data_IF_073993248749
#
_entry.id   IF_073993248749
#
_cell.length_a   1.000
_cell.length_b   1.000
_cell.length_c   1.000
_cell.angle_alpha   90.00
_cell.angle_beta   90.00
_cell.angle_gamma   90.00
#
_symmetry.space_group_name_H-M   'P 1'
#
loop_
_entity.id
_entity.type
_entity.pdbx_description
1 polymer ?
#
# COMPACT_ATOMS: atom_id res chain seq x y z
N UNK A 1 -3.99 15.50 -26.97
CA UNK A 1 -3.20 15.75 -25.83
C UNK A 1 -3.88 14.63 -25.35
N UNK A 2 -2.92 13.99 -24.48
CA UNK A 2 -3.15 12.66 -23.43
C UNK A 2 -4.27 12.95 -22.27
N UNK A 3 -5.30 12.79 -22.11
CA UNK A 3 -5.94 13.14 -21.37
C UNK A 3 -5.83 12.50 -19.89
N UNK A 4 -5.38 13.58 -19.03
CA UNK A 4 -4.89 12.90 -17.32
C UNK A 4 -5.45 12.25 -16.47
N UNK A 5 -6.52 12.30 -16.21
CA UNK A 5 -8.03 11.40 -15.89
C UNK A 5 -7.89 9.93 -16.59
N UNK A 6 -7.26 9.70 -17.88
CA UNK A 6 -7.17 8.54 -18.42
C UNK A 6 -5.71 7.78 -17.79
N UNK A 7 -4.67 8.56 -18.08
CA UNK A 7 -3.22 8.35 -17.84
C UNK A 7 -3.66 7.90 -15.88
N UNK A 8 -3.69 8.74 -15.19
CA UNK A 8 -3.38 8.71 -14.21
C UNK A 8 -4.67 7.53 -13.21
N UNK A 9 -5.52 7.51 -14.01
CA UNK A 9 -6.52 6.53 -13.44
C UNK A 9 -6.88 6.70 -12.22
N UNK A 10 -7.40 6.04 -10.80
CA UNK A 10 -7.73 5.75 -9.59
C UNK A 10 -6.62 6.24 -8.93
N UNK A 11 -5.01 6.84 -9.31
CA UNK A 11 -4.17 6.27 -8.11
C UNK A 11 -4.21 7.41 -6.73
N UNK A 12 -3.50 6.39 -5.59
CA UNK A 12 -3.92 7.55 -4.88
C UNK A 12 -2.32 8.68 -4.49
N UNK A 13 -3.27 9.87 -4.31
CA UNK A 13 -2.83 10.90 -4.90
C UNK A 13 -1.29 11.45 -4.21
N UNK A 14 -1.41 10.34 -2.89
CA UNK A 14 -0.18 10.63 -2.20
C UNK A 14 1.42 9.96 -2.70
N UNK A 15 0.61 8.77 -2.65
CA UNK A 15 1.59 7.73 -4.06
C UNK A 15 2.54 8.69 -4.87
N UNK A 16 1.24 9.26 -5.64
CA UNK A 16 1.52 10.24 -7.23
C UNK A 16 2.43 11.03 -6.80
N UNK A 17 2.80 11.58 -5.89
CA UNK A 17 3.34 12.21 -4.98
C UNK A 17 4.71 11.77 -4.56
N UNK A 18 4.73 11.08 -4.65
CA UNK A 18 6.07 10.01 -4.24
C UNK A 18 7.27 10.17 -5.63
N UNK A 19 6.22 10.33 -7.07
CA UNK A 19 6.59 10.27 -8.32
C UNK A 19 6.83 11.83 -8.72
N UNK A 20 6.18 12.57 -8.43
CA UNK A 20 6.77 14.02 -8.48
C UNK A 20 7.74 14.29 -8.16
N UNK A 21 7.95 13.60 -6.84
CA UNK A 21 9.17 13.98 -5.88
C UNK A 21 10.25 13.18 -6.48
N UNK A 22 10.26 12.65 -7.70
CA UNK A 22 11.75 12.15 -8.04
C UNK A 22 11.80 10.92 -7.10
N UNK A 23 11.15 10.58 -6.23
CA UNK A 23 11.75 9.05 -5.53
C UNK A 23 11.22 7.90 -5.91
N UNK A 24 10.19 7.94 -7.07
CA UNK A 24 9.85 6.93 -7.94
C UNK A 24 10.12 7.03 -9.13
N UNK A 25 11.14 6.64 -9.92
CA UNK A 25 11.98 6.97 -11.21
C UNK A 25 11.42 5.94 -12.05
N UNK A 26 11.53 6.06 -13.32
CA UNK A 26 11.88 5.18 -14.67
C UNK A 26 12.74 4.12 -14.53
N UNK A 27 12.21 3.11 -14.82
CA UNK A 27 13.34 1.85 -14.21
C UNK A 27 12.80 0.79 -13.03
N UNK A 28 12.28 1.46 -12.28
CA UNK A 28 12.39 0.98 -10.83
C UNK A 28 11.27 -0.15 -10.72
N UNK A 29 11.31 -1.05 -10.06
CA UNK A 29 9.77 -2.11 -9.99
C UNK A 29 9.18 -1.98 -9.24
N UNK A 30 7.79 -2.15 -9.31
CA UNK A 30 6.47 -1.66 -8.55
C UNK A 30 6.10 -3.17 -7.94
N UNK A 31 5.44 -3.17 -7.36
CA UNK A 31 4.51 -4.30 -6.08
C UNK A 31 3.85 -3.79 -5.42
N UNK A 32 2.31 -4.02 -5.77
CA UNK A 32 1.65 -3.70 -4.88
C UNK A 32 0.85 -4.85 -3.97
N UNK A 33 0.98 -4.56 -2.43
CA UNK A 33 0.82 -5.98 -1.91
C UNK A 33 -0.71 -5.34 -1.13
N UNK A 34 -2.01 -6.09 -1.92
CA UNK A 34 -3.24 -5.78 -1.76
C UNK A 34 -3.61 -5.14 -2.76
N UNK A 35 -3.34 -5.34 -4.10
CA UNK A 35 -3.23 -4.48 -5.67
C UNK A 35 -4.78 -4.40 -5.73
N UNK A 36 -5.67 -5.51 -4.87
CA UNK A 36 -7.44 -5.42 -5.37
C UNK A 36 -7.34 -5.44 -7.36
N UNK A 37 -7.97 -4.09 -7.76
CA UNK A 37 -8.25 -4.02 -8.83
C UNK A 37 -7.55 -3.43 -9.66
N UNK A 38 -6.39 -3.33 -9.31
CA UNK A 38 -5.07 -2.39 -9.81
C UNK A 38 -5.14 -0.80 -9.99
N UNK A 39 -5.75 -0.11 -8.98
CA UNK A 39 -6.55 1.01 -9.11
C UNK A 39 -5.17 2.22 -9.16
N UNK A 40 -3.84 1.64 -8.22
CA UNK A 40 -2.51 2.26 -7.84
C UNK A 40 -1.61 2.18 -9.34
N UNK A 41 -2.00 0.82 -9.80
CA UNK A 41 -0.79 0.82 -11.10
C UNK A 41 -1.42 1.11 -12.78
N UNK A 42 -2.49 1.66 -12.83
CA UNK A 42 -2.79 2.19 -14.22
C UNK A 42 -1.48 3.21 -14.68
N UNK A 43 -1.22 4.12 -13.65
CA UNK A 43 -0.07 4.92 -14.15
C UNK A 43 0.93 4.08 -14.83
N UNK A 44 1.60 3.36 -13.23
CA UNK A 44 2.96 2.66 -13.71
C UNK A 44 2.72 1.71 -14.86
N UNK A 45 1.80 0.95 -15.06
CA UNK A 45 1.61 0.35 -16.58
C UNK A 45 1.80 0.93 -17.53
N UNK A 46 1.25 2.10 -17.40
CA UNK A 46 1.81 2.75 -18.86
C UNK A 46 2.37 3.39 -18.98
N UNK A 47 3.30 3.98 -18.28
CA UNK A 47 4.51 4.65 -18.18
C UNK A 47 5.53 3.56 -17.96
N UNK A 48 5.43 2.31 -17.64
CA UNK A 48 5.99 1.14 -18.79
C UNK A 48 7.21 0.45 -17.62
N UNK A 49 6.99 0.77 -16.16
CA UNK A 49 7.36 0.56 -15.43
C UNK A 49 7.18 -1.20 -15.45
N UNK A 50 8.15 -2.06 -14.86
CA UNK A 50 7.97 -3.41 -14.15
C UNK A 50 7.16 -3.86 -13.05
N UNK A 51 5.67 -3.93 -13.35
CA UNK A 51 4.74 -3.90 -12.13
C UNK A 51 4.36 -5.45 -12.35
N UNK A 52 3.79 -5.99 -10.77
CA UNK A 52 3.43 -6.35 -9.75
C UNK A 52 2.68 -6.61 -8.39
N UNK A 53 1.82 -7.66 -7.99
CA UNK A 53 0.95 -7.62 -7.65
C UNK A 53 0.25 -8.64 -6.72
N UNK A 54 0.16 -8.74 -5.78
CA UNK A 54 -1.00 -9.71 -4.68
C UNK A 54 -2.08 -9.31 -4.51
N UNK A 55 -2.96 -10.00 -4.08
CA UNK A 55 -4.20 -9.83 -3.59
C UNK A 55 -5.32 -11.27 -3.15
N UNK A 56 -5.73 -11.20 -1.83
CA UNK A 56 -5.92 -12.52 -1.76
C UNK A 56 -7.64 -12.81 -2.55
N UNK A 57 -8.05 -11.86 -3.49
CA UNK A 57 -9.55 -12.39 -4.03
C UNK A 57 -9.36 -12.58 -5.36
N UNK A 58 -8.73 -13.85 -5.90
CA UNK A 58 -8.74 -14.55 -7.06
C UNK A 58 -9.62 -13.75 -8.20
N UNK A 59 -10.83 -13.49 -8.09
CA UNK A 59 -11.41 -12.04 -8.78
C UNK A 59 -10.92 -10.53 -9.13
N UNK A 60 -10.59 -10.28 -7.51
CA UNK A 60 -9.58 -8.92 -8.26
C UNK A 60 -8.08 -9.33 -8.95
N UNK A 61 -7.44 -10.14 -8.92
CA UNK A 61 -6.35 -10.73 -9.20
C UNK A 61 -7.23 -10.83 -11.04
N UNK A 62 -7.64 -11.55 -11.27
CA UNK A 62 -8.22 -11.47 -12.55
C UNK A 62 -8.12 -10.22 -13.69
N UNK A 63 -9.05 -9.64 -13.00
CA UNK A 63 -9.47 -7.77 -13.47
C UNK A 63 -7.79 -7.20 -13.31
N UNK A 64 -7.06 -7.16 -12.59
CA UNK A 64 -5.60 -6.44 -12.45
C UNK A 64 -5.09 -7.16 -13.63
N UNK A 65 -5.08 -8.26 -13.94
CA UNK A 65 -4.46 -9.19 -15.03
C UNK A 65 -4.74 -8.43 -16.29
N UNK A 66 -5.73 -8.85 -16.43
CA UNK A 66 -6.73 -8.22 -17.71
C UNK A 66 -6.10 -6.37 -18.14
N UNK A 67 -6.04 -5.29 -16.82
CA UNK A 67 -5.58 -4.70 -17.45
C UNK A 67 -4.12 -4.34 -17.52
N UNK A 68 -3.30 -4.93 -17.09
CA UNK A 68 -1.85 -5.51 -17.39
C UNK A 68 -1.80 -5.90 -18.79
N UNK A 69 -2.08 -6.69 -19.37
CA UNK A 69 -2.56 -6.96 -21.30
C UNK A 69 -2.69 -5.77 -22.03
N UNK A 70 -3.95 -5.30 -21.44
CA UNK A 70 -4.26 -3.81 -22.05
C UNK A 70 -3.74 -2.86 -22.05
N UNK A 71 -3.12 -2.44 -20.95
CA UNK A 71 -2.08 -1.98 -21.11
C UNK A 71 -0.36 -1.53 -21.53
N UNK A 72 0.23 -2.86 -20.57
CA UNK A 72 1.25 -3.07 -20.58
C UNK A 72 1.56 -4.96 -21.34
N UNK A 73 1.38 -5.10 -21.99
CA UNK A 73 1.48 -6.27 -23.07
C UNK A 73 2.40 -7.35 -22.66
N UNK A 74 3.40 -6.84 -22.41
CA UNK A 74 4.82 -7.21 -21.90
C UNK A 74 4.91 -7.66 -20.32
N UNK A 75 3.90 -7.46 -18.91
CA UNK A 75 4.19 -7.47 -18.26
C UNK A 75 3.11 -9.16 -18.53
N UNK A 76 3.56 -10.38 -17.67
CA UNK A 76 3.65 -11.54 -17.44
C UNK A 76 2.26 -11.56 -16.54
N UNK A 77 0.80 -12.41 -16.96
CA UNK A 77 0.27 -12.32 -15.69
C UNK A 77 0.85 -13.25 -14.51
N UNK A 78 1.63 -13.88 -14.36
CA UNK A 78 2.13 -14.16 -13.37
C UNK A 78 2.66 -13.31 -12.35
N UNK A 79 2.89 -12.21 -13.09
CA UNK A 79 3.37 -11.11 -11.98
C UNK A 79 1.88 -10.69 -11.16
N UNK A 80 1.03 -10.84 -11.27
CA UNK A 80 -0.19 -11.07 -10.37
C UNK A 80 -0.94 -12.00 -9.82
N UNK A 81 -0.58 -12.14 -8.36
CA UNK A 81 -0.66 -13.39 -7.79
C UNK A 81 -2.20 -13.18 -7.02
N UNK A 82 -2.93 -14.61 -6.87
CA UNK A 82 -4.31 -14.41 -5.86
C UNK A 82 -3.67 -15.24 -4.55
N UNK A 83 -3.21 -14.58 -3.85
CA UNK A 83 -2.19 -14.70 -2.31
C UNK A 83 -2.63 -14.42 -1.38
N UNK A 84 -2.76 -14.32 -0.54
CA UNK A 84 -2.40 -13.46 0.74
C UNK A 84 -1.31 -12.43 1.05
N UNK A 85 -1.40 -11.00 1.43
CA UNK A 85 0.38 -10.55 1.69
C UNK A 85 0.72 -10.96 2.32
N UNK A 86 0.64 -11.88 3.95
CA UNK A 86 1.55 -12.12 4.39
C UNK A 86 2.33 -13.49 4.24
N UNK A 87 1.32 -14.24 3.13
CA UNK A 87 2.24 -15.61 2.69
C UNK A 87 2.13 -15.56 1.04
N UNK A 88 2.58 -14.76 0.24
CA UNK A 88 2.99 -14.62 -0.72
C UNK A 88 4.25 -15.22 -1.22
N UNK A 89 4.33 -15.66 -2.33
CA UNK A 89 5.15 -16.38 -3.12
C UNK A 89 6.70 -15.34 -3.74
N UNK A 90 6.53 -14.54 -3.81
CA UNK A 90 7.33 -13.55 -4.69
C UNK A 90 8.77 -13.31 -3.32
N UNK A 91 9.79 -13.54 -4.15
CA UNK A 91 11.48 -13.45 -3.71
C UNK A 91 11.29 -12.04 -2.32
N UNK A 92 12.29 -12.26 -1.54
CA UNK A 92 13.13 -11.32 -0.52
C UNK A 92 13.46 -10.50 -1.61
N UNK A 93 13.17 -9.31 -1.69
CA UNK A 93 13.77 -7.68 -2.56
C UNK A 93 13.48 -7.97 -3.70
N UNK A 94 12.25 -8.31 -4.34
CA UNK A 94 11.39 -8.59 -5.13
C UNK A 94 11.55 -7.05 -6.04
N UNK A 95 11.56 -6.00 -5.22
CA UNK A 95 10.92 -4.80 -5.75
C UNK A 95 11.39 -3.52 -4.89
N UNK A 96 11.82 -2.08 -5.99
CA UNK A 96 12.56 -1.15 -5.33
C UNK A 96 11.30 0.15 -4.61
N UNK A 97 10.24 -0.73 -5.09
CA UNK A 97 8.93 0.11 -4.28
C UNK A 97 7.73 -0.76 -4.20
N UNK A 98 7.22 -0.75 -3.12
CA UNK A 98 6.00 -1.62 -2.41
C UNK A 98 5.24 -0.67 -1.87
N UNK A 99 3.63 -0.75 -2.70
CA UNK A 99 2.49 -0.42 -2.55
C UNK A 99 1.94 -1.23 -1.38
N UNK A 100 1.36 -0.29 -0.59
CA UNK A 100 0.51 -1.04 0.27
C UNK A 100 -0.95 -0.03 0.86
N UNK A 101 -1.41 -0.29 0.10
CA UNK A 101 -2.72 1.83 0.09
C UNK A 101 -4.05 1.11 0.42
N UNK A 102 -4.53 0.80 1.91
CA UNK A 102 -5.57 0.65 1.81
C UNK A 102 -5.84 -1.06 2.22
N UNK A 103 -4.64 -1.92 2.78
CA UNK A 103 -4.81 -3.08 3.17
C UNK A 103 -4.22 -3.41 4.49
N UNK A 104 -3.46 -2.76 5.38
CA UNK A 104 -3.06 -3.00 6.78
C UNK A 104 -4.11 -2.96 7.64
N UNK A 105 -4.57 -2.35 7.56
CA UNK A 105 -5.90 -1.95 8.60
C UNK A 105 -7.56 -2.49 8.15
N UNK A 106 -6.89 -3.83 7.66
CA UNK A 106 -8.03 -5.21 7.53
C UNK A 106 -7.54 -5.81 8.26
N UNK A 107 -6.61 -5.86 9.12
CA UNK A 107 -5.91 -6.88 9.61
C UNK A 107 -7.10 -7.14 11.46
N UNK A 108 -7.40 -8.54 11.43
CA UNK A 108 -8.21 -9.03 12.38
C UNK A 108 -7.41 -8.69 13.98
N UNK A 109 -6.41 -9.08 13.79
CA UNK A 109 -5.40 -8.44 15.14
C UNK A 109 -4.03 -7.85 15.17
N UNK A 110 -3.49 -7.70 15.98
CA UNK A 110 -1.99 -7.14 15.57
C UNK A 110 -1.28 -8.49 15.10
N UNK A 111 -1.32 -10.00 15.53
CA UNK A 111 -0.15 -11.07 14.83
C UNK A 111 -0.32 -10.69 13.05
N UNK A 112 -2.15 -10.67 12.57
CA UNK A 112 -2.00 -10.48 11.33
C UNK A 112 -1.15 -9.74 10.68
N UNK A 113 -1.64 -8.14 11.47
CA UNK A 113 -1.18 -6.81 11.26
C UNK A 113 0.33 -6.64 10.93
N UNK A 114 1.01 -7.41 11.53
CA UNK A 114 2.82 -7.94 11.77
C UNK A 114 3.04 -8.17 10.92
N UNK A 115 1.91 -9.51 10.74
CA UNK A 115 2.44 -10.79 9.50
C UNK A 115 2.44 -10.32 7.95
N UNK A 116 0.95 -9.29 8.15
CA UNK A 116 1.35 -8.50 6.38
C UNK A 116 1.93 -7.45 6.41
N UNK A 117 2.53 -6.24 7.52
CA UNK A 117 3.67 -5.79 7.22
C UNK A 117 5.39 -6.70 7.01
N UNK A 118 5.33 -7.64 7.24
CA UNK A 118 6.40 -8.05 7.22
C UNK A 118 6.19 -8.50 6.07
N UNK A 119 5.34 -9.24 5.86
CA UNK A 119 4.90 -9.98 4.11
C UNK A 119 5.37 -8.98 2.82
N UNK A 120 5.09 -7.19 3.36
CA UNK A 120 5.00 -6.26 2.34
C UNK A 120 7.14 -5.94 2.29
N UNK A 121 7.53 -5.96 3.38
CA UNK A 121 8.57 -5.14 3.84
C UNK A 121 9.44 -6.18 3.28
N UNK A 122 9.77 -7.71 3.23
CA UNK A 122 10.36 -8.30 3.02
C UNK A 122 10.40 -7.99 1.70
N UNK A 123 9.54 -7.56 0.60
CA UNK A 123 9.38 -7.78 -0.61
C UNK A 123 10.57 -6.82 -1.27
N UNK A 124 10.38 -5.44 -0.07
CA UNK A 124 11.31 -4.39 -0.50
C UNK A 124 13.04 -4.64 -0.57
N UNK A 125 13.25 -4.18 -1.52
CA UNK A 125 14.91 -4.38 -1.70
C UNK A 125 15.89 -3.27 -0.78
N UNK A 126 16.81 -3.31 -0.83
CA UNK A 126 17.90 -1.95 0.35
C UNK A 126 17.49 -1.30 -0.90
N UNK A 127 17.35 0.25 0.22
CA UNK A 127 17.34 1.53 -0.53
C UNK A 127 16.11 1.60 -1.02
N UNK A 128 15.14 0.66 -0.82
CA UNK A 128 13.85 1.11 -1.53
C UNK A 128 12.73 1.18 -0.62
N UNK A 129 11.75 2.27 -1.59
CA UNK A 129 10.75 2.78 -1.20
C UNK A 129 9.25 1.95 -0.63
N UNK A 130 8.89 1.83 0.43
CA UNK A 130 7.64 1.30 1.42
C UNK A 130 6.97 2.88 1.12
N UNK A 131 5.48 2.61 0.24
CA UNK A 131 4.24 3.35 0.71
C UNK A 131 3.14 2.73 0.92
N UNK A 132 3.00 3.66 2.49
CA UNK A 132 1.59 2.55 3.01
C UNK A 132 0.94 3.73 3.65
N UNK A 133 -0.39 3.55 3.07
CA UNK A 133 -2.06 4.53 3.25
C UNK A 133 -2.43 3.24 4.42
N UNK A 134 -3.18 3.73 5.42
CA UNK A 134 -3.89 2.93 6.40
C UNK A 134 -4.59 3.55 7.29
N UNK A 135 -5.97 2.86 7.99
CA UNK A 135 -6.28 3.71 9.06
C UNK A 135 -5.86 4.32 10.30
N UNK A 136 -5.87 5.00 10.83
CA UNK A 136 -5.74 5.60 12.01
C UNK A 136 -6.62 6.55 12.95
N UNK A 137 -6.08 6.31 14.32
CA UNK A 137 -6.67 6.51 15.26
C UNK A 137 -6.23 8.55 14.83
N UNK A 138 -5.02 8.75 14.86
CA UNK A 138 -4.51 9.95 14.85
C UNK A 138 -5.69 11.38 14.10
N UNK A 139 -5.87 12.20 15.36
CA UNK A 139 -7.11 13.24 15.09
C UNK A 139 -8.60 12.60 14.85
N UNK A 140 -8.34 11.77 15.44
CA UNK A 140 -9.80 10.93 15.23
C UNK A 140 -9.81 10.02 17.16
N UNK A 141 -9.62 10.93 18.03
CA UNK A 141 -9.01 10.56 19.59
C UNK A 141 -10.92 10.95 20.26
N UNK A 142 -11.68 9.24 20.56
CA UNK A 142 -12.63 9.61 21.48
C UNK A 142 -13.96 9.25 20.31
N UNK A 143 -13.61 9.01 18.66
CA UNK A 143 -14.36 8.93 17.85
C UNK A 143 -14.60 7.64 16.96
N UNK A 144 -14.16 6.84 17.69
CA UNK A 144 -14.57 5.81 17.84
C UNK A 144 -14.49 4.73 18.58
N UNK A 145 -15.09 3.05 18.60
CA UNK A 145 -15.14 2.48 19.84
C UNK A 145 -14.57 0.96 19.42
N UNK A 146 -13.57 0.83 20.57
CA UNK A 146 -12.45 -0.35 20.55
C UNK A 146 -13.13 -1.37 20.59
N UNK A 147 -12.79 -2.51 19.99
CA UNK A 147 -13.74 -4.25 19.64
C UNK A 147 -12.40 -5.16 20.75
N UNK A 148 -11.32 -5.17 20.30
CA UNK A 148 -10.77 -5.59 20.64
C UNK A 148 -8.73 -5.29 20.28
N UNK A 149 -8.06 -4.97 21.44
CA UNK A 149 -6.76 -4.28 21.20
C UNK A 149 -6.60 -3.22 20.51
N UNK A 150 -6.04 -2.73 18.96
CA UNK A 150 -6.28 -1.99 18.53
C UNK A 150 -7.47 -1.81 16.85
N UNK A 151 -7.87 -3.00 17.43
CA UNK A 151 -9.54 -3.09 16.43
C UNK A 151 -10.48 -2.20 16.82
N UNK A 152 -10.87 -1.31 16.14
CA UNK A 152 -11.59 -0.17 16.42
C UNK A 152 -13.25 -0.43 15.32
N UNK A 153 -14.22 -0.04 15.70
CA UNK A 153 -15.32 -0.08 15.13
C UNK A 153 -15.08 1.62 14.82
N UNK A 154 -15.48 2.34 13.84
CA UNK A 154 -15.72 3.54 13.28
C UNK A 154 -16.95 4.11 13.42
N UNK A 155 -17.40 5.63 13.15
CA UNK A 155 -18.07 6.15 12.94
C UNK A 155 -19.34 5.70 11.62
N UNK A 156 -18.79 5.48 10.71
CA UNK A 156 -19.28 4.37 9.45
C UNK A 156 -19.76 3.10 9.31
N UNK A 157 -19.56 3.00 11.21
CA UNK A 157 -19.94 1.48 10.94
C UNK A 157 -18.77 0.50 10.85
N UNK A 158 -18.05 0.70 9.72
CA UNK A 158 -16.73 -0.13 9.72
C UNK A 158 -15.70 -0.45 10.59
N UNK A 159 -15.32 -1.81 10.62
CA UNK A 159 -14.16 -1.88 11.86
C UNK A 159 -12.90 -2.24 10.88
N UNK A 160 -11.81 -1.07 11.94
CA UNK A 160 -10.40 -1.29 11.37
C UNK A 160 -9.66 -1.39 12.03
N UNK A 161 -8.19 -1.91 11.77
CA UNK A 161 -7.07 -2.08 12.70
C UNK A 161 -6.10 -0.57 13.03
N UNK A 162 -6.70 0.27 13.85
CA UNK A 162 -6.14 1.85 14.19
C UNK A 162 -4.83 1.58 14.39
N UNK A 163 -3.93 2.42 13.59
CA UNK A 163 -2.33 2.77 14.21
C UNK A 163 -2.44 4.02 14.87
N UNK A 164 -1.66 4.24 15.75
CA UNK A 164 -1.18 5.58 16.24
C UNK A 164 0.01 6.39 15.42
N UNK A 165 0.72 7.86 16.28
CA UNK A 165 2.07 8.02 15.68
C UNK A 165 2.69 7.07 16.27
N UNK A 166 2.98 7.20 17.47
CA UNK A 166 3.77 6.46 18.35
C UNK A 166 4.19 4.64 18.03
N UNK A 167 3.14 3.64 17.37
CA UNK A 167 3.17 2.99 17.05
C UNK A 167 3.66 2.79 15.75
N UNK A 168 3.44 3.81 14.83
CA UNK A 168 4.10 3.91 13.39
C UNK A 168 5.50 4.12 13.32
N UNK A 169 5.74 5.02 14.16
CA UNK A 169 7.98 5.33 14.51
C UNK A 169 8.43 4.39 14.99
N UNK A 170 7.47 3.28 15.80
CA UNK A 170 8.11 2.17 16.68
C UNK A 170 7.99 1.35 15.17
N UNK A 171 7.63 0.54 14.68
CA UNK A 171 7.41 0.03 13.80
C UNK A 171 8.61 0.40 12.68
N UNK A 172 8.50 2.01 12.33
CA UNK A 172 9.75 1.88 11.14
C UNK A 172 11.30 2.08 11.83
N UNK A 173 11.50 1.85 13.62
CA UNK A 173 12.57 2.18 13.73
C UNK A 173 12.74 -0.06 13.37
N UNK A 174 11.76 -0.49 14.16
CA UNK A 174 12.21 -1.57 13.93
C UNK A 174 11.92 -2.38 12.84
N UNK A 175 11.50 -2.01 11.53
CA UNK A 175 12.15 -2.46 10.59
C UNK A 175 12.80 -2.43 10.28
N UNK A 176 13.85 -1.00 10.74
CA UNK A 176 15.35 -0.60 10.08
C UNK A 176 14.98 0.53 9.00
N UNK A 177 13.64 1.11 9.08
CA UNK A 177 13.41 2.09 8.08
C UNK A 177 14.03 3.48 8.75
N UNK A 178 13.46 4.22 7.16
CA UNK A 178 13.30 5.63 7.74
C UNK A 178 12.45 6.70 7.18
N UNK A 179 11.84 7.14 7.81
CA UNK A 179 11.00 8.31 7.30
C UNK A 179 11.16 9.21 6.53
N UNK A 180 10.70 8.96 5.20
CA UNK A 180 11.41 9.92 3.90
C UNK A 180 10.21 11.57 3.85
N UNK A 181 9.11 11.34 5.03
CA UNK A 181 8.15 12.40 4.94
C UNK A 181 7.74 12.10 6.49
N UNK A 182 7.35 13.39 7.02
CA UNK A 182 6.67 13.37 8.16
C UNK A 182 4.76 12.84 7.80
N UNK A 183 4.11 11.72 9.11
CA UNK A 183 3.48 11.07 9.11
C UNK A 183 1.94 12.06 8.65
N UNK A 184 1.57 11.96 6.82
CA UNK A 184 0.59 12.80 6.75
C UNK A 184 -0.90 11.84 6.94
N UNK A 185 -1.97 12.97 7.24
CA UNK A 185 -3.29 12.43 7.99
C UNK A 185 -4.52 13.11 7.59
N UNK A 186 -5.43 12.29 6.89
CA UNK A 186 -5.95 13.08 5.92
C UNK A 186 -7.30 12.63 6.89
N UNK A 187 -8.36 13.64 7.50
CA UNK A 187 -9.83 13.24 8.37
C UNK A 187 -10.78 13.34 7.42
N UNK A 188 -11.69 12.57 7.45
CA UNK A 188 -12.81 12.64 6.60
C UNK A 188 -13.92 13.10 7.13
N UNK A 189 -14.66 14.23 7.76
CA UNK A 189 -15.97 14.43 8.24
C UNK A 189 -15.91 13.82 9.51
N UNK A 190 -14.62 13.77 9.96
CA UNK A 190 -14.81 13.16 11.34
C UNK A 190 -15.68 11.57 11.67
N UNK A 191 -15.83 11.30 10.53
CA UNK A 191 -15.52 9.33 11.00
C UNK A 191 -14.67 8.42 10.24
N UNK A 192 -13.88 8.74 9.65
CA UNK A 192 -12.59 8.01 9.70
C UNK A 192 -11.46 8.93 9.36
N UNK A 193 -10.03 8.29 9.41
CA UNK A 193 -9.04 9.21 9.29
C UNK A 193 -7.90 7.94 8.08
N UNK A 194 -7.35 8.46 7.26
CA UNK A 194 -6.21 7.63 6.37
C UNK A 194 -4.66 8.03 6.69
N UNK A 195 -4.24 7.47 7.31
CA UNK A 195 -2.34 8.16 7.29
C UNK A 195 -1.61 7.48 6.50
N UNK A 196 -0.74 8.54 5.80
CA UNK A 196 -0.25 8.19 4.75
C UNK A 196 1.61 7.93 5.58
N UNK A 197 2.36 6.83 5.48
CA UNK A 197 3.54 6.36 6.12
C UNK A 197 4.48 6.04 4.79
N UNK A 198 5.10 6.76 4.71
CA UNK A 198 6.54 6.80 3.65
C UNK A 198 7.68 6.26 4.41
N UNK A 199 8.17 5.13 3.54
CA UNK A 199 9.65 4.22 4.52
C UNK A 199 10.57 4.26 3.99
N UNK A 200 11.92 4.46 4.11
CA UNK A 200 13.08 3.71 3.01
C UNK A 200 13.87 3.02 3.87
N UNK A 201 14.08 2.64 3.00
CA UNK A 201 14.68 0.54 3.64
C UNK A 201 15.68 1.09 3.96
N UNK A 202 16.38 1.00 5.07
CA UNK A 202 18.06 1.03 5.28
C UNK A 202 18.71 0.06 4.15
N UNK A 203 20.28 0.42 3.61
CA UNK A 203 20.80 -0.17 2.99
C UNK A 203 21.46 -1.25 3.55
#
# INVERSE_FOLDING_TARGET
>A
MTDLGSLLGQIDIYLFDQRLRGRIAPGMTVLDAGCGRGRNLVFFLREGFDVSGVDPDPKAVRVVQALARRLAPRIAETNFRAEPVEANSFPDHASDVVISSAVLHFARDEAQFRAMLHGSWRLLGPKGLFFCRLASSIGMEGRFTPVAGRRCRLLDGSERFLVDEAYLLELTRTLGGELLDPLKTTVVQDRRCMTTWVVRKKG
#
